data_IF_138894566262
#
_entry.id   IF_138894566262
#
_cell.length_a   1.000
_cell.length_b   1.000
_cell.length_c   1.000
_cell.angle_alpha   90.00
_cell.angle_beta   90.00
_cell.angle_gamma   90.00
#
_symmetry.space_group_name_H-M   'P 1'
#
loop_
_entity.id
_entity.type
_entity.pdbx_description
1 polymer ?
#
# COMPACT_ATOMS: atom_id res chain seq x y z
N UNK A 1 -20.33 65.04 21.54
CA UNK A 1 -21.39 64.97 20.05
C UNK A 1 -20.34 64.73 18.97
N UNK A 2 -19.54 63.01 19.33
CA UNK A 2 -18.20 62.86 18.22
C UNK A 2 -18.81 61.66 17.96
N UNK A 3 -19.90 61.20 17.39
CA UNK A 3 -20.30 59.64 16.91
C UNK A 3 -20.72 59.81 15.64
N UNK A 4 -20.63 60.69 14.72
CA UNK A 4 -20.97 60.61 13.32
C UNK A 4 -20.15 60.80 12.80
N UNK A 5 -18.73 60.50 12.61
CA UNK A 5 -17.19 60.69 11.81
C UNK A 5 -17.06 59.11 11.70
N UNK A 6 -17.57 57.81 12.25
CA UNK A 6 -17.43 56.75 12.08
C UNK A 6 -17.68 56.61 10.58
N UNK A 7 -18.70 57.04 10.21
CA UNK A 7 -20.08 56.71 9.03
C UNK A 7 -19.30 57.87 7.57
N UNK A 8 -18.55 58.55 7.75
CA UNK A 8 -17.72 59.83 7.04
C UNK A 8 -16.90 58.38 6.03
N UNK A 9 -16.64 57.15 5.90
CA UNK A 9 -16.01 56.25 5.36
C UNK A 9 -15.94 56.51 3.89
N UNK A 10 -14.91 57.62 3.29
CA UNK A 10 -14.73 57.75 1.54
C UNK A 10 -15.14 56.21 1.16
N UNK A 11 -16.58 56.12 0.64
CA UNK A 11 -16.67 54.61 -0.45
C UNK A 11 -15.56 54.03 -1.41
N UNK A 12 -14.64 54.85 -1.84
CA UNK A 12 -13.48 54.28 -1.96
C UNK A 12 -12.36 53.77 -1.41
N UNK A 13 -12.10 54.27 -0.12
CA UNK A 13 -11.29 54.14 0.98
C UNK A 13 -12.19 52.17 1.36
N UNK A 14 -13.52 52.17 1.83
CA UNK A 14 -13.92 50.24 1.78
C UNK A 14 -13.82 50.08 0.99
N UNK A 15 -14.04 50.37 -0.40
CA UNK A 15 -13.41 49.50 -2.43
C UNK A 15 -12.35 49.05 -2.05
N UNK A 16 -11.17 50.10 -1.68
CA UNK A 16 -9.55 49.61 -1.93
C UNK A 16 -9.66 48.52 -0.61
N UNK A 17 -9.93 48.38 0.71
CA UNK A 17 -9.94 47.82 1.84
C UNK A 17 -10.04 46.77 1.59
N UNK A 18 -11.34 46.19 0.96
CA UNK A 18 -12.24 44.70 0.26
C UNK A 18 -11.37 43.95 -0.71
N UNK A 19 -10.85 45.13 -1.96
CA UNK A 19 -9.96 45.03 -2.96
C UNK A 19 -8.83 44.28 -2.66
N UNK A 20 -8.14 45.13 -2.03
CA UNK A 20 -6.94 44.48 -1.09
C UNK A 20 -6.97 43.00 -0.39
N UNK A 21 -8.39 42.77 0.58
CA UNK A 21 -8.87 41.46 1.21
C UNK A 21 -8.68 40.62 0.20
N UNK A 22 -9.75 41.04 -0.59
CA UNK A 22 -9.58 39.93 -2.34
C UNK A 22 -8.49 39.33 -2.78
N UNK A 23 -7.79 40.33 -3.05
CA UNK A 23 -6.45 40.05 -3.49
C UNK A 23 -5.48 39.04 -2.53
N UNK A 24 -5.16 39.42 -1.45
CA UNK A 24 -4.57 38.28 -0.54
C UNK A 24 -4.99 37.16 -0.54
N UNK A 25 -6.36 37.18 -0.02
CA UNK A 25 -7.34 35.88 -0.37
C UNK A 25 -6.98 35.12 -2.00
N UNK A 26 -7.21 35.61 -2.40
CA UNK A 26 -7.04 34.70 -3.83
C UNK A 26 -5.15 34.70 -4.00
N UNK A 27 -4.33 35.65 -3.52
CA UNK A 27 -2.86 35.19 -3.81
C UNK A 27 -2.61 33.89 -2.58
N UNK A 28 -2.88 34.11 -1.69
CA UNK A 28 -2.99 33.30 -0.05
C UNK A 28 -3.54 31.46 -0.70
N UNK A 29 -4.88 31.70 -1.64
CA UNK A 29 -5.55 30.36 -1.81
C UNK A 29 -5.02 30.22 -3.17
N UNK A 30 -4.33 30.61 -4.13
CA UNK A 30 -3.54 30.24 -5.24
C UNK A 30 -1.82 29.94 -4.76
N UNK A 31 -1.51 30.27 -4.19
CA UNK A 31 -0.01 29.87 -3.01
C UNK A 31 -0.85 28.60 -2.85
N UNK A 32 -1.23 28.37 -1.57
CA UNK A 32 -2.06 27.04 -1.33
C UNK A 32 -2.08 26.01 -2.38
N UNK A 33 -2.85 26.44 -3.40
CA UNK A 33 -3.14 25.29 -4.06
C UNK A 33 -2.03 24.66 -5.02
N UNK A 34 -1.30 26.20 -5.95
CA UNK A 34 -0.11 25.91 -6.23
C UNK A 34 0.80 24.53 -5.50
N UNK A 35 0.61 25.06 -4.52
CA UNK A 35 1.85 24.01 -3.68
C UNK A 35 1.50 22.57 -3.38
N UNK A 36 -0.45 22.56 -3.42
CA UNK A 36 -0.88 21.25 -3.46
C UNK A 36 -1.28 20.36 -4.16
N UNK A 37 -1.29 20.89 -5.39
CA UNK A 37 -1.33 20.49 -6.83
C UNK A 37 0.05 19.97 -7.92
N UNK A 38 0.85 21.18 -6.56
CA UNK A 38 2.81 20.43 -7.25
C UNK A 38 2.54 19.06 -6.03
N UNK A 39 2.38 18.68 -5.49
CA UNK A 39 2.49 17.93 -4.15
C UNK A 39 2.12 16.63 -4.97
N UNK A 40 0.53 16.96 -5.48
CA UNK A 40 -0.02 15.63 -5.98
C UNK A 40 0.68 15.07 -7.13
N UNK A 41 0.68 16.22 -8.01
CA UNK A 41 1.37 16.12 -9.43
C UNK A 41 2.80 14.75 -8.80
N UNK A 42 3.89 15.37 -7.93
CA UNK A 42 4.74 14.63 -7.32
C UNK A 42 4.58 13.13 -7.08
N UNK A 43 3.58 13.56 -6.46
CA UNK A 43 2.87 12.17 -5.77
C UNK A 43 2.42 11.05 -6.19
N UNK A 44 1.49 11.71 -7.43
CA UNK A 44 0.77 10.59 -8.11
C UNK A 44 1.45 10.00 -9.23
N UNK A 45 2.53 10.47 -9.98
CA UNK A 45 3.65 9.82 -10.64
C UNK A 45 4.41 8.57 -10.30
N UNK A 46 4.62 8.80 -8.68
CA UNK A 46 4.87 7.60 -8.36
C UNK A 46 4.27 6.60 -7.54
N UNK A 47 2.86 7.31 -7.93
CA UNK A 47 1.56 5.95 -7.54
C UNK A 47 1.82 5.18 -8.78
N UNK A 48 1.57 6.17 -10.01
CA UNK A 48 1.25 5.40 -11.29
C UNK A 48 2.23 4.49 -11.83
N UNK A 49 3.21 5.20 -11.23
CA UNK A 49 4.43 3.93 -12.12
C UNK A 49 4.70 2.79 -10.83
N UNK A 50 4.96 2.60 -9.55
CA UNK A 50 4.16 1.62 -8.90
C UNK A 50 3.32 0.43 -9.20
N UNK A 51 2.10 1.54 -9.70
CA UNK A 51 0.50 0.13 -9.67
C UNK A 51 1.01 0.02 -11.16
N UNK A 52 1.34 0.32 -12.01
CA UNK A 52 1.80 -0.26 -13.38
C UNK A 52 2.85 -0.95 -13.52
N UNK A 53 3.85 -1.44 -12.56
CA UNK A 53 4.94 -2.09 -13.02
C UNK A 53 5.06 -3.44 -12.20
N UNK A 54 4.53 -2.51 -10.55
CA UNK A 54 4.76 -3.71 -9.24
C UNK A 54 3.41 -4.30 -9.32
N UNK A 55 2.66 -3.15 -9.00
CA UNK A 55 1.46 -3.17 -8.51
C UNK A 55 0.11 -4.35 -9.64
N UNK A 56 0.12 -3.72 -10.32
CA UNK A 56 -0.77 -4.65 -11.27
C UNK A 56 -0.72 -5.84 -11.90
N UNK A 57 0.84 -5.57 -12.15
CA UNK A 57 1.31 -7.70 -12.73
C UNK A 57 1.40 -8.83 -11.81
N UNK A 58 1.75 -7.91 -10.40
CA UNK A 58 1.53 -8.95 -9.64
C UNK A 58 0.24 -9.47 -8.98
N UNK A 59 -0.30 -8.38 -8.45
CA UNK A 59 -1.88 -8.42 -8.30
C UNK A 59 -2.94 -9.32 -9.45
N UNK A 60 -2.15 -9.40 -10.87
CA UNK A 60 -2.91 -10.06 -11.90
C UNK A 60 -2.34 -11.47 -11.51
N UNK A 61 -1.23 -11.56 -11.48
CA UNK A 61 -0.59 -13.06 -11.41
C UNK A 61 -1.16 -14.18 -10.08
N UNK A 62 -1.35 -12.94 -8.98
CA UNK A 62 -2.17 -13.93 -7.90
C UNK A 62 -3.41 -13.50 -8.30
N UNK A 63 -4.18 -13.05 -8.61
CA UNK A 63 -5.47 -13.23 -9.47
C UNK A 63 -6.10 -14.35 -10.32
N UNK A 64 -4.93 -14.57 -11.17
CA UNK A 64 -5.01 -16.01 -12.12
C UNK A 64 -4.56 -17.20 -11.03
N UNK A 65 -3.63 -17.12 -9.95
CA UNK A 65 -3.37 -18.17 -9.43
C UNK A 65 -4.26 -18.67 -8.59
N UNK A 66 -5.28 -17.77 -7.72
CA UNK A 66 -6.42 -17.90 -7.10
C UNK A 66 -7.34 -18.48 -7.86
N UNK A 67 -7.83 -18.01 -9.53
CA UNK A 67 -8.41 -17.85 -10.15
C UNK A 67 -8.83 -19.64 -10.58
N UNK A 68 -7.36 -19.74 -10.91
CA UNK A 68 -7.12 -21.67 -11.02
C UNK A 68 -6.98 -22.44 -10.18
N UNK A 69 -7.11 -21.99 -9.02
CA UNK A 69 -7.53 -23.08 -7.90
C UNK A 69 -8.99 -22.99 -8.22
N UNK A 70 -9.52 -22.20 -7.86
CA UNK A 70 -11.06 -22.28 -7.47
C UNK A 70 -11.15 -22.88 -8.95
N UNK A 71 -11.41 -23.01 -10.07
CA UNK A 71 -11.41 -23.59 -11.21
C UNK A 71 -10.91 -25.34 -10.80
N UNK A 72 -9.58 -25.67 -10.20
CA UNK A 72 -9.38 -26.76 -9.97
C UNK A 72 -10.44 -27.34 -9.13
N UNK A 73 -10.58 -26.33 -8.07
CA UNK A 73 -11.66 -27.22 -6.82
C UNK A 73 -12.66 -27.60 -8.10
N UNK A 74 -13.16 -26.90 -8.23
CA UNK A 74 -14.88 -27.14 -8.85
C UNK A 74 -14.67 -28.32 -9.75
N UNK A 75 -13.53 -28.75 -10.52
CA UNK A 75 -13.32 -29.62 -11.64
C UNK A 75 -13.24 -31.06 -10.87
N UNK A 76 -12.59 -31.42 -9.76
CA UNK A 76 -11.93 -32.58 -8.76
C UNK A 76 -13.21 -32.40 -7.64
N UNK A 77 -14.02 -31.74 -7.47
CA UNK A 77 -15.05 -31.74 -6.59
C UNK A 77 -16.11 -32.47 -7.04
N UNK A 78 -16.34 -33.42 -8.30
CA UNK A 78 -17.09 -33.81 -8.96
C UNK A 78 -17.74 -35.25 -7.89
N UNK A 79 -19.14 -35.61 -8.36
CA UNK A 79 -19.22 -37.05 -7.39
C UNK A 79 -18.51 -37.97 -8.05
N UNK A 80 -18.46 -38.93 -7.03
CA UNK A 80 -17.39 -40.19 -7.26
C UNK A 80 -15.98 -39.67 -7.73
N UNK A 81 -15.36 -38.80 -7.43
CA UNK A 81 -13.79 -38.76 -7.42
C UNK A 81 -12.76 -39.94 -6.97
N UNK A 82 -11.98 -40.37 -7.94
CA UNK A 82 -10.95 -40.82 -8.09
C UNK A 82 -10.08 -40.84 -6.73
N UNK A 83 -9.22 -41.68 -6.03
CA UNK A 83 -8.51 -41.63 -5.17
C UNK A 83 -7.51 -40.54 -5.19
N UNK A 84 -7.23 -40.46 -6.32
CA UNK A 84 -6.38 -39.49 -7.07
C UNK A 84 -6.48 -38.22 -7.37
N UNK A 85 -7.91 -37.85 -7.91
CA UNK A 85 -8.91 -36.76 -7.92
C UNK A 85 -8.96 -35.99 -6.22
N UNK A 86 -9.22 -36.98 -5.28
CA UNK A 86 -9.52 -36.68 -3.84
C UNK A 86 -7.93 -36.00 -2.95
N UNK A 87 -7.10 -36.64 -3.52
CA UNK A 87 -5.91 -36.34 -3.10
C UNK A 87 -5.02 -34.92 -4.19
N UNK A 88 -5.41 -34.73 -5.01
CA UNK A 88 -5.32 -33.56 -5.67
C UNK A 88 -6.28 -32.21 -5.57
N UNK A 89 -7.25 -32.90 -5.21
CA UNK A 89 -7.98 -31.57 -4.53
C UNK A 89 -7.74 -31.01 -2.95
N UNK A 90 -7.54 -32.43 -2.36
CA UNK A 90 -6.85 -31.80 -1.08
C UNK A 90 -5.55 -30.94 -0.75
N UNK A 91 -4.90 -30.92 -2.15
CA UNK A 91 -3.37 -30.24 -2.42
C UNK A 91 -4.16 -28.73 -2.81
N UNK A 92 -4.52 -28.90 -3.73
CA UNK A 92 -5.31 -27.12 -4.07
C UNK A 92 -5.94 -26.71 -3.10
N UNK A 93 -6.70 -27.05 -2.29
CA UNK A 93 -7.08 -26.94 -1.14
C UNK A 93 -6.36 -25.95 -0.22
N UNK A 94 -5.27 -26.82 -0.11
CA UNK A 94 -4.35 -26.40 0.30
C UNK A 94 -3.16 -25.33 0.24
N UNK A 95 -3.18 -25.11 -1.25
CA UNK A 95 -2.50 -24.52 -2.31
C UNK A 95 -3.16 -23.08 -2.02
N UNK A 96 -4.31 -23.19 -2.08
CA UNK A 96 -5.91 -22.00 -2.27
C UNK A 96 -5.60 -21.02 -0.63
N UNK A 97 -4.99 -22.14 0.42
CA UNK A 97 -5.51 -21.01 1.61
C UNK A 97 -3.91 -20.78 1.87
N UNK A 98 -2.95 -21.32 0.94
CA UNK A 98 -1.44 -20.59 1.57
C UNK A 98 -1.70 -19.10 0.59
N UNK A 99 -2.07 -19.03 -0.73
CA UNK A 99 -2.29 -18.13 -1.58
C UNK A 99 -3.44 -17.19 -1.10
N UNK A 100 -4.50 -17.36 -0.13
CA UNK A 100 -5.45 -16.49 0.41
C UNK A 100 -4.12 -15.49 1.16
N UNK A 101 -3.29 -16.20 2.08
CA UNK A 101 -2.28 -15.54 3.53
C UNK A 101 -1.28 -14.93 2.56
N UNK A 102 -1.27 -14.54 1.53
CA UNK A 102 -0.09 -13.77 0.84
C UNK A 102 -1.06 -12.13 0.89
N UNK A 103 0.38 -11.10 1.37
CA UNK A 103 0.31 -9.91 1.59
C UNK A 103 1.15 -9.27 0.54
N UNK A 104 0.88 -8.10 0.29
CA UNK A 104 1.21 -7.62 -1.12
C UNK A 104 2.95 -7.25 -0.29
N UNK A 105 3.21 -7.15 0.90
CA UNK A 105 3.94 -6.52 1.60
C UNK A 105 5.55 -7.64 1.50
N UNK A 106 5.03 -8.72 1.46
CA UNK A 106 6.15 -9.69 1.49
C UNK A 106 6.69 -10.40 0.28
N UNK A 107 5.61 -9.86 -1.10
CA UNK A 107 6.08 -10.55 -2.31
C UNK A 107 6.34 -9.28 -3.42
N UNK A 108 6.62 -8.28 -3.12
CA UNK A 108 7.16 -7.08 -3.83
C UNK A 108 8.36 -6.41 -3.75
N UNK A 109 9.00 -6.40 -4.34
CA UNK A 109 10.30 -6.08 -4.45
C UNK A 109 10.70 -4.77 -3.74
N UNK A 110 11.48 -4.72 -2.78
CA UNK A 110 11.82 -3.33 -2.17
C UNK A 110 12.19 -1.99 -3.00
N UNK A 111 11.89 -0.88 -2.99
CA UNK A 111 11.87 -0.05 -3.96
C UNK A 111 12.84 0.61 -3.34
N UNK A 112 14.30 0.80 -4.67
CA UNK A 112 15.80 0.92 -4.23
C UNK A 112 15.54 2.49 -4.30
N UNK A 113 14.72 3.61 -5.25
CA UNK A 113 14.38 4.67 -5.12
C UNK A 113 13.91 5.16 -4.06
N UNK A 114 12.98 4.69 -3.64
CA UNK A 114 12.53 5.17 -2.35
C UNK A 114 13.48 5.10 -1.19
N UNK A 115 14.13 3.72 -1.35
CA UNK A 115 15.32 4.10 -0.33
C UNK A 115 16.40 4.58 -0.46
N UNK A 116 16.53 5.32 -1.29
CA UNK A 116 17.94 6.06 -1.85
C UNK A 116 17.09 7.17 -1.51
N UNK A 117 16.28 7.96 -1.76
CA UNK A 117 15.04 9.35 -1.54
C UNK A 117 15.35 9.28 0.08
N UNK A 118 14.66 8.57 0.80
CA UNK A 118 14.83 8.67 2.37
C UNK A 118 15.96 8.34 2.80
N UNK A 119 17.13 7.67 2.46
CA UNK A 119 18.56 8.41 2.72
C UNK A 119 19.12 9.40 2.61
N UNK A 120 18.85 9.86 1.42
CA UNK A 120 19.05 11.52 0.92
C UNK A 120 18.37 12.27 2.08
N UNK A 121 17.03 12.01 2.40
CA UNK A 121 16.34 12.97 3.34
C UNK A 121 16.87 12.67 4.71
N UNK A 122 17.87 11.64 5.22
CA UNK A 122 17.92 11.10 6.16
C UNK A 122 19.38 11.99 6.25
N UNK A 123 19.89 11.73 4.91
CA UNK A 123 21.34 12.51 5.46
C UNK A 123 21.50 14.09 5.49
N UNK A 124 20.51 14.98 4.62
CA UNK A 124 20.40 15.96 5.15
C UNK A 124 19.95 16.76 5.87
N UNK A 125 18.86 16.22 6.41
CA UNK A 125 18.49 16.42 8.04
C UNK A 125 19.27 16.05 8.74
N UNK A 126 20.50 15.15 8.76
CA UNK A 126 21.86 15.02 9.72
C UNK A 126 22.62 16.28 9.46
N UNK A 127 22.34 16.45 8.31
CA UNK A 127 23.24 17.88 8.22
C UNK A 127 22.87 19.05 8.82
N UNK A 128 21.66 18.94 9.04
CA UNK A 128 21.38 20.28 9.10
C UNK A 128 20.82 20.20 10.47
N UNK A 129 21.10 18.96 11.27
CA UNK A 129 21.10 18.68 12.34
C UNK A 129 22.74 18.98 13.38
N UNK A 130 23.82 18.60 12.50
CA UNK A 130 24.93 19.00 12.87
C UNK A 130 25.04 20.65 12.61
N UNK A 131 24.56 21.27 11.33
CA UNK A 131 24.87 22.57 11.62
C UNK A 131 24.17 23.77 12.64
N UNK A 132 22.97 23.19 13.37
CA UNK A 132 22.38 24.10 14.14
C UNK A 132 22.36 23.36 15.48
N UNK A 133 23.22 23.99 16.97
CA UNK A 133 23.17 23.12 17.97
C UNK A 133 22.45 24.11 18.79
N UNK A 134 21.12 24.80 18.65
CA UNK A 134 20.17 25.82 19.47
C UNK A 134 19.53 25.99 18.88
N UNK A 135 18.71 25.14 17.87
CA UNK A 135 17.49 25.03 17.54
C UNK A 135 16.43 24.47 17.31
N UNK A 136 14.99 24.66 18.36
CA UNK A 136 13.90 23.86 19.27
C UNK A 136 13.26 23.31 17.74
N UNK A 137 13.25 21.81 17.70
CA UNK A 137 12.32 20.74 17.24
C UNK A 137 11.61 21.35 15.89
N UNK A 138 12.04 20.84 15.02
CA UNK A 138 11.52 20.65 13.90
C UNK A 138 11.91 19.30 13.43
N UNK A 139 10.43 18.20 13.87
CA UNK A 139 10.77 16.87 13.61
C UNK A 139 11.81 15.75 14.29
N UNK A 140 11.58 15.57 15.59
CA UNK A 140 11.31 14.38 16.37
C UNK A 140 12.19 12.83 15.57
N UNK A 141 12.93 12.27 15.51
CA UNK A 141 13.37 10.85 15.09
C UNK A 141 12.13 10.01 15.93
N UNK A 142 12.25 10.54 16.70
CA UNK A 142 10.58 9.62 17.52
C UNK A 142 9.50 9.35 16.48
N UNK A 143 9.15 9.91 15.86
CA UNK A 143 7.87 10.29 14.87
C UNK A 143 8.46 9.01 14.03
N UNK A 144 8.82 9.37 13.25
CA UNK A 144 9.72 8.58 12.11
C UNK A 144 9.52 6.58 12.32
N UNK A 145 10.05 6.80 13.54
CA UNK A 145 10.10 5.75 14.52
C UNK A 145 8.56 4.91 15.10
N UNK A 146 8.33 6.23 15.19
CA UNK A 146 6.27 5.92 15.54
C UNK A 146 5.61 5.24 14.56
N UNK A 147 5.86 6.10 13.37
CA UNK A 147 5.31 5.19 12.49
C UNK A 147 5.50 3.90 11.46
N UNK A 148 6.91 3.63 11.67
CA UNK A 148 6.92 1.95 11.74
C UNK A 148 7.10 1.56 12.56
N UNK A 149 6.60 1.67 13.87
CA UNK A 149 6.05 0.68 15.09
C UNK A 149 4.93 0.70 14.84
N UNK A 150 3.67 1.76 14.10
CA UNK A 150 2.56 1.71 13.95
C UNK A 150 2.06 0.48 13.12
N UNK A 151 2.61 0.81 11.69
CA UNK A 151 2.79 -0.30 10.57
C UNK A 151 3.47 -2.11 11.35
N UNK A 152 4.71 -1.98 12.22
CA UNK A 152 4.73 -3.09 12.77
C UNK A 152 3.42 -3.59 13.89
N UNK A 153 3.12 -3.08 14.63
CA UNK A 153 2.09 -3.43 15.21
C UNK A 153 0.65 -3.83 14.85
N UNK A 154 0.22 -2.91 13.56
CA UNK A 154 -0.95 -3.29 13.10
C UNK A 154 -0.57 -4.72 12.05
N UNK A 155 0.69 -5.07 11.64
CA UNK A 155 0.85 -6.16 10.93
C UNK A 155 0.82 -7.12 11.88
N UNK A 156 1.43 -7.13 13.42
CA UNK A 156 1.09 -7.97 14.34
C UNK A 156 -0.63 -8.58 14.78
N UNK A 157 -0.88 -7.09 14.90
CA UNK A 157 -2.60 -7.50 15.30
C UNK A 157 -3.39 -8.31 14.01
N UNK A 158 -2.57 -7.91 12.81
CA UNK A 158 -3.60 -8.91 11.52
C UNK A 158 -2.63 -10.58 11.54
N UNK A 159 -2.05 -10.71 11.87
CA UNK A 159 -1.66 -11.99 11.92
C UNK A 159 -2.23 -13.06 13.19
N UNK A 160 -2.81 -11.66 14.52
CA UNK A 160 -3.44 -12.34 15.49
C UNK A 160 -4.68 -12.81 15.24
N UNK A 161 -5.61 -11.87 14.41
CA UNK A 161 -6.83 -11.85 13.62
C UNK A 161 -6.95 -13.24 12.70
N UNK A 162 -5.80 -13.53 11.78
CA UNK A 162 -5.77 -14.33 10.82
C UNK A 162 -5.62 -15.82 11.75
N UNK A 163 -4.76 -15.80 12.69
CA UNK A 163 -4.50 -17.02 13.64
C UNK A 163 -6.22 -17.30 14.22
N UNK A 164 -6.80 -16.17 15.28
CA UNK A 164 -8.33 -16.77 15.36
C UNK A 164 -9.02 -16.72 14.47
N UNK A 165 -9.02 -16.37 13.09
CA UNK A 165 -9.91 -16.65 12.24
C UNK A 165 -9.95 -18.43 11.34
N UNK A 166 -8.42 -18.63 11.71
CA UNK A 166 -8.13 -20.21 11.15
C UNK A 166 -8.55 -21.12 11.88
N UNK A 167 -9.00 -21.17 13.13
CA UNK A 167 -9.47 -22.10 14.28
C UNK A 167 -8.54 -22.41 15.02
N UNK A 168 -8.66 -22.31 16.37
CA UNK A 168 -7.43 -22.94 17.48
C UNK A 168 -6.78 -24.21 17.30
N UNK A 169 -6.59 -24.94 16.11
CA UNK A 169 -5.93 -26.45 15.74
C UNK A 169 -4.31 -25.48 15.90
N UNK A 170 -3.49 -26.19 16.57
CA UNK A 170 -1.93 -26.04 16.67
C UNK A 170 -1.16 -26.55 15.29
N UNK A 171 -1.72 -25.77 14.35
CA UNK A 171 -1.12 -25.20 13.16
C UNK A 171 0.34 -24.75 13.27
N UNK A 172 1.68 -25.95 13.24
CA UNK A 172 2.93 -25.03 13.15
C UNK A 172 2.71 -23.92 13.05
N UNK A 173 3.88 -22.51 13.29
CA UNK A 173 3.93 -21.22 12.55
C UNK A 173 4.26 -21.62 11.34
N UNK A 174 3.87 -21.28 10.25
CA UNK A 174 3.94 -21.37 9.03
C UNK A 174 4.10 -19.77 8.53
N UNK A 175 5.64 -19.83 8.22
CA UNK A 175 6.42 -18.98 7.98
C UNK A 175 5.64 -17.76 6.93
N UNK A 176 5.32 -16.76 6.70
CA UNK A 176 4.21 -16.10 5.97
C UNK A 176 4.93 -16.63 4.50
N UNK A 177 4.22 -16.82 3.24
CA UNK A 177 4.36 -17.55 2.21
C UNK A 177 5.46 -15.97 1.55
N UNK A 178 6.66 -16.10 0.82
CA UNK A 178 7.42 -14.90 0.13
C UNK A 178 7.04 -15.41 -1.13
N UNK A 179 7.76 -14.46 -1.73
CA UNK A 179 7.94 -14.55 -3.35
C UNK A 179 8.59 -16.01 -3.82
N UNK A 180 9.31 -16.54 -3.05
CA UNK A 180 9.71 -17.75 -3.16
C UNK A 180 9.09 -18.54 -3.72
N UNK A 181 8.57 -19.10 -2.71
CA UNK A 181 7.09 -19.51 -2.40
C UNK A 181 6.24 -19.72 -3.31
N UNK A 182 5.44 -18.69 -3.78
CA UNK A 182 4.54 -18.32 -4.76
C UNK A 182 5.20 -18.73 -6.13
N UNK A 183 6.41 -18.96 -6.37
CA UNK A 183 6.75 -19.70 -7.74
C UNK A 183 6.80 -20.89 -7.65
N UNK A 184 7.01 -21.84 -6.19
CA UNK A 184 6.96 -22.84 -6.00
C UNK A 184 5.42 -23.90 -6.12
N UNK A 185 4.54 -23.13 -5.37
CA UNK A 185 2.96 -22.92 -5.44
C UNK A 185 2.21 -22.99 -6.89
N UNK A 186 3.08 -21.73 -7.76
CA UNK A 186 2.46 -22.37 -9.06
C UNK A 186 3.11 -23.60 -9.80
N UNK A 187 4.32 -24.03 -9.68
CA UNK A 187 4.45 -25.31 -10.05
C UNK A 187 4.02 -26.26 -9.53
N UNK A 188 3.30 -26.61 -8.65
CA UNK A 188 2.93 -27.43 -8.13
C UNK A 188 1.22 -27.46 -8.52
N UNK A 189 0.65 -26.27 -8.82
CA UNK A 189 -0.65 -26.22 -9.02
C UNK A 189 -0.57 -26.30 -10.74
N UNK A 190 0.56 -25.88 -11.34
CA UNK A 190 0.87 -26.59 -13.35
C UNK A 190 0.65 -27.80 -12.84
N UNK A 191 1.50 -28.71 -12.08
CA UNK A 191 1.47 -29.89 -11.96
C UNK A 191 0.58 -30.81 -12.09
N UNK A 192 -0.77 -30.29 -10.97
CA UNK A 192 -1.93 -30.53 -10.87
C UNK A 192 -2.60 -30.37 -12.07
N UNK A 193 -2.53 -29.22 -12.47
CA UNK A 193 -4.04 -28.92 -13.76
C UNK A 193 -3.37 -29.40 -14.87
N UNK A 194 -1.72 -29.93 -15.32
CA UNK A 194 -1.66 -30.91 -16.21
C UNK A 194 -2.08 -32.23 -16.05
N UNK A 195 -1.75 -32.98 -14.98
CA UNK A 195 -2.23 -34.14 -14.19
C UNK A 195 -4.01 -34.30 -14.69
N UNK A 196 -4.79 -33.21 -14.67
CA UNK A 196 -5.62 -32.88 -14.74
C UNK A 196 -6.27 -32.83 -16.20
N UNK A 197 -5.26 -32.71 -16.90
CA UNK A 197 -5.33 -32.85 -18.50
C UNK A 197 -5.79 -30.94 -18.84
N UNK A 198 -5.76 -30.41 -18.55
CA UNK A 198 -5.43 -28.32 -18.88
C UNK A 198 -4.19 -27.96 -18.86
N UNK A 199 -4.40 -28.24 -20.04
CA UNK A 199 -2.82 -27.58 -21.00
C UNK A 199 -3.40 -25.92 -20.81
N UNK A 200 -2.20 -25.14 -19.61
CA UNK A 200 -2.55 -23.50 -19.71
C UNK A 200 -1.05 -22.71 -19.89
N UNK A 201 -1.73 -21.87 -20.82
CA UNK A 201 -1.31 -21.12 -21.20
C UNK A 201 -0.82 -20.23 -20.91
N UNK A 202 -0.23 -19.78 -19.84
CA UNK A 202 0.78 -18.67 -19.37
C UNK A 202 0.98 -17.35 -20.17
N UNK A 203 0.55 -16.32 -19.91
CA UNK A 203 0.65 -14.98 -21.27
C UNK A 203 1.01 -13.76 -20.32
#
# INVERSE_FOLDING_TARGET
MDDEDFWSSDPKVLQDSEWSKISNEFTNAGYREGITAGKESALQQGFDDGFAHTGAPLGRELGILRGLCSALIALLSRPNPTDTAQAALAETREIAAQLANVRFSDIVPPDLEALAHAREHLDAKMSEAEADSDGEDLADPASLNEELKGKRDLEGLEDLMAQMTAGGGSAATQSRPKAADIVQLKGRLLAIAEASGLKLQWS
#
